data_IF_282077526374
#
_entry.id   IF_282077526374
#
_cell.length_a   1.000
_cell.length_b   1.000
_cell.length_c   1.000
_cell.angle_alpha   90.00
_cell.angle_beta   90.00
_cell.angle_gamma   90.00
#
_symmetry.space_group_name_H-M   'P 1'
#
loop_
_entity.id
_entity.type
_entity.pdbx_description
1 polymer ?
#
# COMPACT_ATOMS: atom_id res chain seq x y z
N UNK A 1 3.63 10.87 5.89
CA UNK A 1 3.68 10.04 4.36
C UNK A 1 3.55 8.28 4.59
N UNK A 2 3.43 7.50 3.52
CA UNK A 2 3.55 6.25 3.94
C UNK A 2 4.90 5.73 3.66
N UNK A 3 5.63 4.81 4.12
CA UNK A 3 6.52 4.15 4.50
C UNK A 3 7.04 2.65 4.32
N UNK A 4 7.90 2.30 3.59
CA UNK A 4 8.45 0.89 3.56
C UNK A 4 8.06 -0.19 5.25
N UNK A 5 7.41 -0.86 5.43
CA UNK A 5 6.65 -1.05 6.81
C UNK A 5 5.66 -0.79 7.45
N UNK A 6 5.33 0.50 7.05
CA UNK A 6 4.00 1.01 7.58
C UNK A 6 2.36 0.12 7.80
N UNK A 7 1.70 -0.27 8.51
CA UNK A 7 0.32 -0.32 8.51
C UNK A 7 -0.20 0.21 8.04
N UNK A 8 -1.09 0.06 7.03
CA UNK A 8 -1.67 0.49 6.27
C UNK A 8 -3.29 -0.23 6.00
N UNK A 9 -4.56 1.08 5.87
CA UNK A 9 -5.49 0.36 5.55
C UNK A 9 -6.14 1.33 4.12
N UNK A 10 -6.82 -0.19 3.48
CA UNK A 10 -7.27 0.02 1.87
C UNK A 10 -8.19 0.93 1.61
N UNK A 11 -8.60 1.35 0.91
CA UNK A 11 -9.99 2.26 0.74
C UNK A 11 -11.09 1.18 0.36
N UNK A 12 -11.06 -0.59 1.00
CA UNK A 12 -12.04 -1.14 0.93
C UNK A 12 -11.91 -1.33 2.25
N UNK A 13 -11.34 -1.06 3.02
CA UNK A 13 -11.11 -1.33 4.69
C UNK A 13 -10.81 -2.47 4.95
N UNK A 14 -9.90 -2.81 4.05
CA UNK A 14 -8.85 -3.89 4.20
C UNK A 14 -7.01 -3.66 4.67
N UNK A 15 -6.63 -4.63 5.58
CA UNK A 15 -5.00 -3.95 6.25
C UNK A 15 -4.40 -4.99 5.71
N UNK A 16 -3.22 -3.74 5.73
CA UNK A 16 -2.06 -4.25 5.13
C UNK A 16 -0.81 -3.83 5.56
N UNK A 17 0.68 -4.67 5.01
CA UNK A 17 1.93 -3.64 4.77
C UNK A 17 2.39 -3.28 4.30
N UNK A 18 3.10 -1.94 3.87
CA UNK A 18 3.90 -1.95 2.71
C UNK A 18 4.93 -2.37 2.72
N UNK A 19 5.14 -2.70 1.26
CA UNK A 19 6.17 -3.59 1.01
C UNK A 19 7.61 -3.00 0.10
N UNK A 20 6.98 -1.90 -0.52
CA UNK A 20 7.55 -1.13 -1.65
C UNK A 20 7.06 0.10 -2.36
N UNK A 21 7.91 0.79 -2.50
CA UNK A 21 7.17 2.37 -3.35
C UNK A 21 8.10 2.08 -4.37
N UNK A 22 7.12 2.35 -5.88
CA UNK A 22 7.96 2.47 -6.84
C UNK A 22 6.74 4.23 -7.64
N UNK A 23 7.90 5.14 -7.07
CA UNK A 23 6.95 6.45 -7.39
C UNK A 23 6.76 6.94 -8.95
N UNK A 24 8.04 6.52 -9.83
CA UNK A 24 7.39 6.36 -10.73
C UNK A 24 6.38 5.57 -12.09
N UNK A 25 6.08 5.04 -10.86
CA UNK A 25 4.15 4.48 -11.57
C UNK A 25 3.33 5.15 -10.66
N UNK A 26 3.45 6.44 -10.13
CA UNK A 26 2.77 7.16 -9.88
C UNK A 26 2.00 8.51 -10.53
N UNK A 27 1.97 7.82 -12.21
CA UNK A 27 1.01 8.80 -13.15
C UNK A 27 -0.55 8.16 -13.01
N UNK A 28 -1.04 8.94 -13.47
CA UNK A 28 -2.77 8.90 -13.97
C UNK A 28 -3.02 7.54 -14.15
N UNK A 29 -4.44 7.13 -14.19
CA UNK A 29 -4.58 6.22 -14.72
C UNK A 29 -4.43 4.64 -13.95
N UNK A 30 -3.61 3.63 -14.87
CA UNK A 30 -3.48 2.84 -14.33
C UNK A 30 -2.14 2.51 -13.11
N UNK A 31 -1.70 3.59 -12.69
CA UNK A 31 -0.50 3.56 -12.39
C UNK A 31 -0.37 3.17 -10.68
N UNK A 32 0.03 2.34 -10.29
CA UNK A 32 -0.18 1.57 -8.85
C UNK A 32 1.22 1.31 -8.23
N UNK A 33 1.73 2.49 -7.87
CA UNK A 33 3.43 2.73 -7.41
C UNK A 33 2.95 1.99 -5.73
N UNK A 34 2.24 1.84 -4.88
CA UNK A 34 2.75 1.51 -3.72
C UNK A 34 2.39 -0.26 -3.88
N UNK A 35 3.20 -1.34 -3.45
CA UNK A 35 2.60 -2.56 -2.87
C UNK A 35 3.40 -3.11 -1.99
N UNK A 36 2.05 -3.68 -1.75
CA UNK A 36 1.46 -4.37 -0.05
C UNK A 36 1.24 -5.48 0.50
N UNK A 37 1.66 -6.18 1.30
CA UNK A 37 1.89 -7.39 2.11
C UNK A 37 0.20 -7.12 2.53
N UNK A 38 -0.52 -7.94 1.78
CA UNK A 38 -1.92 -8.12 2.28
C UNK A 38 -2.54 -9.32 2.93
N UNK A 39 -2.26 -9.89 4.72
CA UNK A 39 -3.15 -10.80 5.23
C UNK A 39 -3.90 -11.51 5.06
N UNK A 40 -4.94 -11.23 5.07
CA UNK A 40 -6.48 -11.85 4.29
C UNK A 40 -6.01 -12.67 2.85
N UNK A 41 -5.14 -12.13 2.25
CA UNK A 41 -5.12 -12.58 0.69
C UNK A 41 -3.55 -13.52 0.75
N UNK A 42 -3.21 -14.22 2.00
CA UNK A 42 -2.16 -15.26 2.30
C UNK A 42 -1.01 -14.74 2.29
N UNK A 43 -0.95 -13.29 2.68
CA UNK A 43 0.22 -12.16 2.44
C UNK A 43 0.68 -12.06 1.24
N UNK A 44 0.23 -12.37 -0.03
CA UNK A 44 0.08 -11.93 -1.32
C UNK A 44 0.66 -10.58 -1.45
N UNK A 45 1.39 -9.94 -2.72
CA UNK A 45 1.40 -8.87 -2.44
C UNK A 45 0.45 -7.99 -3.91
N UNK A 46 -0.76 -6.88 -3.33
CA UNK A 46 -1.35 -6.24 -4.03
C UNK A 46 -0.65 -4.58 -4.10
N UNK A 47 -1.29 -3.90 -5.22
CA UNK A 47 -1.01 -2.89 -5.50
C UNK A 47 -2.30 -1.92 -5.56
N UNK A 48 -1.56 -0.94 -5.21
CA UNK A 48 -2.75 -0.07 -5.08
C UNK A 48 -2.20 1.53 -5.23
N UNK A 49 -2.73 2.39 -5.73
CA UNK A 49 -2.28 4.13 -5.91
C UNK A 49 -2.14 4.43 -4.14
N UNK A 50 -1.73 5.71 -4.44
CA UNK A 50 -1.73 6.40 -2.95
C UNK A 50 -2.69 6.84 -2.24
N UNK A 51 -3.95 7.02 -3.36
CA UNK A 51 -4.81 7.71 -2.33
C UNK A 51 -6.04 6.39 -2.13
N UNK A 52 -5.66 5.32 -2.06
CA UNK A 52 -6.24 4.28 -1.85
C UNK A 52 -6.06 3.57 -0.73
N UNK A 53 -4.68 4.07 -0.17
CA UNK A 53 -3.85 3.66 1.46
C UNK A 53 -4.12 5.05 2.29
N UNK A 54 -4.15 3.95 3.67
CA UNK A 54 -4.52 5.26 4.47
C UNK A 54 -3.49 5.02 5.61
N UNK A 55 -2.92 5.45 6.68
CA UNK A 55 -1.75 5.26 7.42
C UNK A 55 -2.36 5.04 8.93
N UNK A 56 -2.33 3.82 9.15
CA UNK A 56 -2.60 2.87 10.51
C UNK A 56 -1.77 3.14 11.21
N UNK A 57 -0.54 2.78 11.08
CA UNK A 57 0.66 2.71 12.15
C UNK A 57 2.08 2.83 11.37
N UNK A 58 2.50 3.50 12.30
CA UNK A 58 4.18 4.14 11.60
C UNK A 58 5.13 3.12 11.50
N UNK A 59 5.71 2.80 10.56
CA UNK A 59 6.70 1.53 10.98
C UNK A 59 8.24 2.76 11.76
N UNK A 60 8.89 1.91 12.48
CA UNK A 60 9.96 2.63 13.79
C UNK A 60 10.95 2.02 12.77
#
# INVERSE_FOLDING_TARGET
MLKIGDLVRTSCGRFGIVKAHYPQYSGPGTSYPWYVYMPDNHWRIEYFQTHQLELVSESR
#
